data_IF_061280674029
#
_entry.id   IF_061280674029
#
_cell.length_a   1.000
_cell.length_b   1.000
_cell.length_c   1.000
_cell.angle_alpha   90.00
_cell.angle_beta   90.00
_cell.angle_gamma   90.00
#
_symmetry.space_group_name_H-M   'P 1'
#
loop_
_entity.id
_entity.type
_entity.pdbx_description
1 polymer ?
#
# COMPACT_ATOMS: atom_id res chain seq x y z
N UNK A 1 -25.00 26.60 45.91
CA UNK A 1 -23.40 25.66 45.61
C UNK A 1 -23.82 24.33 45.14
N UNK A 2 -23.92 24.32 44.16
CA UNK A 2 -24.45 22.71 43.16
C UNK A 2 -23.41 22.33 42.26
N UNK A 3 -22.56 21.96 42.68
CA UNK A 3 -21.65 21.22 41.77
C UNK A 3 -22.33 20.23 40.64
N UNK A 4 -22.60 20.61 39.79
CA UNK A 4 -22.88 19.56 38.66
C UNK A 4 -21.66 18.44 38.09
N UNK A 5 -22.08 17.29 38.64
CA UNK A 5 -21.13 16.36 38.45
C UNK A 5 -21.19 16.08 36.94
N UNK A 6 -20.19 17.02 36.23
CA UNK A 6 -20.37 16.97 34.55
C UNK A 6 -18.84 16.01 34.35
N UNK A 7 -19.55 14.71 35.08
CA UNK A 7 -18.28 13.78 34.37
C UNK A 7 -19.17 12.52 34.27
N UNK A 8 -20.46 12.74 33.56
CA UNK A 8 -20.76 11.07 32.83
C UNK A 8 -19.80 10.78 31.88
N UNK A 9 -18.51 10.14 32.57
CA UNK A 9 -17.86 9.18 31.61
C UNK A 9 -18.37 8.29 30.40
N UNK A 10 -18.66 8.97 29.29
CA UNK A 10 -18.55 8.47 27.86
C UNK A 10 -17.58 7.04 27.79
N UNK A 11 -18.51 5.78 28.57
CA UNK A 11 -17.71 4.67 28.08
C UNK A 11 -18.78 3.47 27.61
N UNK A 12 -18.26 2.36 26.86
CA UNK A 12 -18.52 1.66 25.85
C UNK A 12 -19.89 0.82 26.82
N UNK A 13 -20.67 0.40 26.35
CA UNK A 13 -21.90 -0.33 26.92
C UNK A 13 -20.88 -1.98 27.49
N UNK A 14 -21.34 -2.55 28.88
CA UNK A 14 -20.57 -3.81 28.52
C UNK A 14 -20.70 -5.06 27.93
N UNK A 15 -21.80 -5.41 26.96
CA UNK A 15 -21.78 -5.86 26.03
C UNK A 15 -20.70 -5.64 24.67
N UNK A 16 -20.89 -4.25 24.22
CA UNK A 16 -19.66 -3.46 22.72
C UNK A 16 -18.82 -3.71 23.61
N UNK A 17 -17.77 -3.93 24.70
CA UNK A 17 -16.66 -3.43 25.15
C UNK A 17 -16.07 -4.95 25.37
N UNK A 18 -17.20 -6.18 25.58
CA UNK A 18 -16.95 -7.53 25.14
C UNK A 18 -16.79 -8.53 23.60
N UNK A 19 -17.88 -7.65 22.90
CA UNK A 19 -17.44 -7.98 21.26
C UNK A 19 -16.32 -7.03 20.62
N UNK A 20 -16.05 -6.33 21.55
CA UNK A 20 -14.73 -4.87 20.68
C UNK A 20 -13.28 -6.21 21.33
N UNK A 21 -13.56 -6.38 22.61
CA UNK A 21 -11.95 -7.40 23.21
C UNK A 21 -12.49 -8.95 22.24
N UNK A 22 -13.61 -9.32 22.15
CA UNK A 22 -12.98 -10.78 21.12
C UNK A 22 -13.19 -10.36 20.07
N UNK A 23 -13.39 -9.15 19.12
CA UNK A 23 -12.83 -9.13 17.93
C UNK A 23 -11.36 -8.99 17.59
N UNK A 24 -11.02 -8.21 18.98
CA UNK A 24 -9.51 -7.99 19.06
C UNK A 24 -8.42 -8.89 19.20
N UNK A 25 -8.95 -10.30 20.09
CA UNK A 25 -8.58 -11.24 20.60
C UNK A 25 -8.38 -12.00 19.23
N UNK A 26 -9.18 -12.15 17.89
CA UNK A 26 -9.52 -12.61 16.65
C UNK A 26 -8.38 -12.31 16.26
N UNK A 27 -7.96 -11.02 15.41
CA UNK A 27 -7.02 -10.21 15.12
C UNK A 27 -5.44 -10.51 15.58
N UNK A 28 -5.48 -10.62 16.70
CA UNK A 28 -4.01 -11.60 16.97
C UNK A 28 -3.68 -12.83 16.93
N UNK A 29 -4.93 -13.61 17.12
CA UNK A 29 -4.58 -14.68 16.56
C UNK A 29 -4.19 -14.88 14.84
N UNK A 30 -4.98 -14.04 14.23
CA UNK A 30 -4.71 -14.26 12.59
C UNK A 30 -3.25 -13.84 12.13
N UNK A 31 -2.92 -12.52 13.08
CA UNK A 31 -1.40 -12.32 12.41
C UNK A 31 -0.36 -13.56 13.05
N UNK A 32 -0.71 -14.57 13.82
CA UNK A 32 0.68 -15.50 14.33
C UNK A 32 0.76 -17.24 13.48
N UNK A 33 0.07 -16.69 12.54
CA UNK A 33 -0.01 -18.22 11.47
C UNK A 33 0.41 -18.03 10.18
N UNK A 34 1.09 -16.77 10.41
CA UNK A 34 1.47 -16.14 8.27
C UNK A 34 2.86 -17.02 8.25
N UNK A 35 3.56 -18.06 8.81
CA UNK A 35 4.78 -18.49 8.84
C UNK A 35 4.60 -19.43 7.45
N UNK A 36 5.95 -19.26 6.14
CA UNK A 36 6.82 -19.91 5.47
C UNK A 36 6.42 -19.91 3.69
N UNK A 37 6.89 -19.09 3.10
CA UNK A 37 7.66 -19.06 1.72
C UNK A 37 6.70 -19.04 0.42
N UNK A 38 7.67 -17.94 -0.42
CA UNK A 38 7.10 -17.89 -1.54
C UNK A 38 6.01 -16.72 -2.13
N UNK A 39 6.67 -15.48 -1.68
CA UNK A 39 5.87 -14.04 -2.01
C UNK A 39 4.74 -14.38 -1.88
N UNK A 40 4.07 -14.42 -1.04
CA UNK A 40 2.30 -14.64 -0.59
C UNK A 40 2.07 -13.21 -1.08
N UNK A 41 1.41 -12.98 -1.81
CA UNK A 41 1.09 -11.95 -2.28
C UNK A 41 -0.22 -11.10 -0.93
N UNK A 42 0.50 -9.89 -0.69
CA UNK A 42 -0.06 -9.53 0.15
C UNK A 42 -1.22 -9.13 0.68
N UNK A 43 -1.89 -9.58 1.63
CA UNK A 43 -3.39 -9.45 1.27
C UNK A 43 -3.32 -7.70 1.52
N UNK A 44 -4.91 -7.36 0.86
CA UNK A 44 -5.31 -5.55 0.91
C UNK A 44 -5.51 -4.89 2.58
N UNK A 45 -4.97 -4.16 2.63
CA UNK A 45 -5.05 -3.35 3.94
C UNK A 45 -6.13 -2.04 3.76
N UNK A 46 -7.28 -2.12 4.22
CA UNK A 46 -8.24 -1.53 3.66
C UNK A 46 -8.29 0.27 4.43
N UNK A 47 -7.16 -0.32 6.11
CA UNK A 47 -6.88 1.05 6.51
C UNK A 47 -5.67 1.66 5.75
N UNK A 48 -5.66 1.47 4.97
CA UNK A 48 -4.32 1.98 3.64
C UNK A 48 -5.00 2.13 2.31
N UNK A 49 -6.45 1.81 2.51
CA UNK A 49 -6.85 2.12 1.25
C UNK A 49 -6.27 1.64 -0.32
N UNK A 50 -5.92 -0.22 0.23
CA UNK A 50 -5.34 -1.15 -0.68
C UNK A 50 -6.27 -1.77 -1.51
N UNK A 51 -6.51 -1.48 -2.56
CA UNK A 51 -6.96 -2.35 -3.61
C UNK A 51 -6.53 -3.00 -4.65
N UNK A 52 -6.62 -4.22 -5.01
CA UNK A 52 -6.21 -5.17 -6.13
C UNK A 52 -6.53 -4.88 -7.44
N UNK A 53 -6.32 -4.60 -8.23
CA UNK A 53 -6.74 -4.77 -9.68
C UNK A 53 -7.07 -6.49 -9.90
N UNK A 54 -8.35 -6.50 -10.67
CA UNK A 54 -8.33 -7.97 -11.00
C UNK A 54 -7.47 -8.36 -11.64
N UNK A 55 -6.79 -9.65 -12.02
CA UNK A 55 -5.97 -10.22 -13.17
C UNK A 55 -5.90 -9.92 -14.97
N UNK A 56 -6.65 -9.70 -15.03
CA UNK A 56 -7.23 -9.27 -16.29
C UNK A 56 -6.67 -7.60 -16.58
N UNK A 57 -7.42 -6.47 -15.82
CA UNK A 57 -7.10 -5.35 -15.32
C UNK A 57 -5.31 -5.46 -15.41
N UNK A 58 -4.60 -5.80 -14.54
CA UNK A 58 -3.51 -6.26 -14.20
C UNK A 58 -2.85 -6.65 -15.51
N UNK A 59 -2.49 -7.38 -16.02
CA UNK A 59 -2.37 -7.90 -17.10
C UNK A 59 -2.44 -7.16 -18.13
N UNK A 60 -3.20 -6.10 -18.23
CA UNK A 60 -3.21 -5.50 -19.38
C UNK A 60 -2.66 -4.10 -19.11
N UNK A 61 -2.40 -3.29 -17.91
CA UNK A 61 -1.75 -2.75 -17.66
C UNK A 61 -0.38 -3.23 -17.82
N UNK A 62 -0.17 -4.02 -17.46
CA UNK A 62 1.99 -4.46 -17.60
C UNK A 62 2.01 -4.93 -18.86
N UNK A 63 0.82 -5.20 -19.83
CA UNK A 63 1.42 -5.23 -21.40
C UNK A 63 1.43 -3.77 -22.10
N UNK A 64 0.65 -2.69 -21.83
CA UNK A 64 1.05 -1.23 -21.74
C UNK A 64 2.20 -0.48 -21.79
N UNK A 65 2.22 -1.01 -20.15
CA UNK A 65 3.83 -0.19 -20.07
C UNK A 65 5.35 -0.28 -20.41
N UNK A 66 5.45 -1.67 -21.30
CA UNK A 66 6.81 -1.54 -21.95
C UNK A 66 6.58 -1.03 -23.46
N UNK A 67 5.11 -0.66 -24.31
CA UNK A 67 4.85 -0.41 -25.52
C UNK A 67 5.17 1.36 -25.40
N UNK A 68 4.78 1.74 -24.26
CA UNK A 68 5.22 3.20 -23.91
C UNK A 68 6.74 3.55 -24.22
N UNK A 69 7.16 2.59 -23.64
CA UNK A 69 8.76 3.03 -23.46
C UNK A 69 9.78 2.37 -24.97
N UNK A 70 8.92 2.38 -26.09
CA UNK A 70 9.55 2.35 -27.71
C UNK A 70 10.97 0.82 -27.49
N UNK A 71 10.53 0.09 -26.20
CA UNK A 71 11.38 -0.93 -26.67
C UNK A 71 12.62 -0.47 -26.14
N UNK A 72 13.43 0.96 -25.36
CA UNK A 72 14.73 1.33 -24.82
C UNK A 72 14.29 0.48 -23.29
N UNK A 73 15.50 0.01 -22.83
CA UNK A 73 15.37 -0.41 -21.20
C UNK A 73 14.32 0.60 -20.25
N UNK A 74 14.08 1.28 -19.86
CA UNK A 74 13.09 2.32 -19.64
C UNK A 74 12.98 1.86 -18.16
N UNK A 75 13.46 2.27 -17.45
CA UNK A 75 13.11 2.41 -15.88
C UNK A 75 11.82 3.11 -15.45
N UNK A 76 10.43 2.13 -14.77
CA UNK A 76 9.35 2.46 -14.85
C UNK A 76 9.40 3.04 -12.78
N UNK A 77 8.13 3.93 -12.56
CA UNK A 77 8.19 3.76 -11.07
C UNK A 77 6.47 3.55 -11.08
N UNK A 78 6.19 2.75 -9.84
CA UNK A 78 5.53 2.30 -9.64
C UNK A 78 4.74 2.81 -8.53
N UNK A 79 4.01 3.82 -8.17
CA UNK A 79 3.42 4.41 -6.51
C UNK A 79 2.06 3.73 -6.57
N UNK A 80 1.91 2.97 -5.28
CA UNK A 80 0.71 2.54 -4.22
C UNK A 80 0.29 1.43 -5.28
N UNK A 81 0.54 1.15 -6.51
CA UNK A 81 -0.21 0.18 -6.94
C UNK A 81 0.71 -0.78 -7.79
N UNK A 82 0.74 -1.51 -8.45
CA UNK A 82 0.93 -2.69 -9.90
C UNK A 82 2.52 -3.11 -10.06
N UNK A 83 3.02 -2.55 -9.63
CA UNK A 83 4.76 -3.24 -9.40
C UNK A 83 5.03 -4.82 -9.63
N UNK A 84 4.20 -5.82 -9.02
CA UNK A 84 4.49 -7.12 -8.48
C UNK A 84 4.08 -8.04 -10.61
N UNK A 85 2.73 -7.40 -11.06
CA UNK A 85 2.69 -8.04 -11.95
C UNK A 85 3.92 -7.71 -13.28
N UNK A 86 3.84 -6.80 -13.23
CA UNK A 86 4.80 -5.76 -14.61
C UNK A 86 6.33 -6.14 -14.30
N UNK A 87 6.62 -6.77 -13.20
CA UNK A 87 7.71 -7.93 -13.01
C UNK A 87 7.56 -8.85 -13.00
N UNK A 88 6.55 -9.66 -13.00
CA UNK A 88 6.59 -10.92 -13.22
C UNK A 88 6.40 -11.56 -14.24
N UNK A 89 5.70 -10.19 -15.46
CA UNK A 89 5.25 -10.67 -16.75
C UNK A 89 6.64 -10.14 -17.60
N UNK A 90 7.57 -8.78 -17.02
CA UNK A 90 8.87 -8.76 -17.79
C UNK A 90 10.33 -8.70 -16.82
N UNK A 91 10.61 -9.80 -16.70
CA UNK A 91 12.13 -10.04 -15.67
C UNK A 91 13.17 -8.92 -15.98
N UNK A 92 13.26 -8.21 -17.05
CA UNK A 92 14.11 -7.28 -17.88
C UNK A 92 13.56 -6.05 -17.67
N UNK A 93 12.53 -5.32 -16.99
CA UNK A 93 12.15 -4.77 -17.06
C UNK A 93 12.65 -3.63 -15.34
N UNK A 94 12.74 -2.70 -15.59
CA UNK A 94 13.85 -1.72 -14.13
C UNK A 94 12.50 -1.18 -13.74
N UNK A 95 12.08 -1.91 -12.70
CA UNK A 95 11.19 -1.46 -11.94
C UNK A 95 11.00 -0.95 -10.86
N UNK A 96 10.71 0.23 -9.91
CA UNK A 96 10.69 0.59 -8.70
C UNK A 96 9.20 1.00 -8.15
N UNK A 97 9.28 0.21 -6.70
CA UNK A 97 8.23 0.25 -6.26
C UNK A 97 8.56 1.86 -5.11
N UNK A 98 7.53 2.51 -5.21
CA UNK A 98 7.18 3.70 -3.92
C UNK A 98 6.09 3.69 -3.27
N UNK A 99 5.84 3.26 -1.96
CA UNK A 99 5.29 2.66 -0.65
C UNK A 99 5.51 3.14 0.49
N UNK A 100 3.97 3.45 0.94
CA UNK A 100 3.89 3.28 2.12
C UNK A 100 3.93 2.53 3.65
N UNK A 101 3.49 1.38 2.60
CA UNK A 101 3.30 -0.12 3.04
C UNK A 101 5.11 -0.64 3.05
N UNK A 102 5.60 -0.91 4.80
CA UNK A 102 6.85 -1.98 4.75
C UNK A 102 6.24 -2.79 4.70
N UNK A 103 5.11 -3.57 4.32
CA UNK A 103 5.29 -5.04 4.12
C UNK A 103 6.02 -5.27 2.91
N UNK A 104 5.88 -4.60 2.02
CA UNK A 104 6.62 -4.16 0.50
C UNK A 104 8.11 -4.66 0.80
N UNK A 105 8.68 -4.10 2.28
CA UNK A 105 10.22 -3.95 1.95
C UNK A 105 10.84 -5.29 1.78
N UNK A 106 10.01 -6.78 1.74
CA UNK A 106 10.64 -7.92 0.97
C UNK A 106 10.85 -8.54 -0.25
N UNK A 107 10.53 -7.09 -0.90
CA UNK A 107 11.04 -6.60 -2.47
C UNK A 107 12.31 -6.37 -3.04
N UNK A 108 13.11 -5.75 -1.55
CA UNK A 108 14.69 -5.34 -1.66
C UNK A 108 14.83 -4.08 -2.17
N UNK A 109 15.51 -4.16 -3.43
CA UNK A 109 15.97 -2.98 -3.62
C UNK A 109 15.39 -2.32 -4.76
N UNK A 110 14.01 -3.24 -5.14
CA UNK A 110 12.90 -2.81 -5.76
C UNK A 110 11.85 -2.25 -5.22
N UNK A 111 12.03 -1.83 -3.95
CA UNK A 111 10.90 -1.35 -3.10
C UNK A 111 12.13 0.31 -2.24
N UNK A 112 11.04 0.75 -2.28
CA UNK A 112 11.49 2.48 -1.72
C UNK A 112 10.51 3.03 -1.11
N UNK A 113 10.59 2.95 0.58
CA UNK A 113 9.65 3.75 1.05
C UNK A 113 9.33 5.43 0.97
N UNK A 114 8.26 5.41 0.71
CA UNK A 114 7.53 6.70 0.27
C UNK A 114 6.45 7.02 1.00
N UNK A 115 6.43 8.12 1.81
CA UNK A 115 5.47 9.50 2.24
C UNK A 115 4.46 9.92 1.47
N UNK A 116 3.19 9.38 0.89
CA UNK A 116 2.58 10.20 0.01
C UNK A 116 2.12 11.55 0.88
N UNK A 117 2.36 11.75 2.05
CA UNK A 117 2.12 13.47 2.84
C UNK A 117 3.64 13.83 2.18
N UNK A 118 4.64 13.79 1.95
CA UNK A 118 5.81 14.28 1.33
C UNK A 118 6.40 13.86 0.13
N UNK A 119 5.64 14.81 -1.16
CA UNK A 119 5.36 14.08 -2.75
C UNK A 119 7.08 14.47 -3.43
N UNK A 120 7.53 15.67 -2.67
CA UNK A 120 8.76 16.02 -3.02
C UNK A 120 10.21 15.20 -2.15
N UNK A 121 9.49 14.36 -1.35
CA UNK A 121 10.60 13.61 -1.12
C UNK A 121 10.82 12.11 -1.71
N UNK A 122 11.13 12.29 -3.30
CA UNK A 122 11.71 11.12 -4.30
C UNK A 122 13.20 10.93 -4.26
N UNK A 123 13.71 9.63 -4.63
CA UNK A 123 14.78 9.86 -4.25
C UNK A 123 15.40 10.24 -5.44
N UNK A 124 16.70 10.75 -5.08
CA UNK A 124 17.10 11.42 -6.38
C UNK A 124 17.66 10.71 -7.76
N UNK A 125 18.19 9.38 -7.45
CA UNK A 125 18.24 8.63 -8.80
C UNK A 125 17.14 7.86 -9.72
N UNK A 126 15.79 8.43 -8.92
CA UNK A 126 14.74 8.70 -9.80
C UNK A 126 14.11 9.79 -10.70
N UNK A 127 14.17 11.00 -9.76
CA UNK A 127 14.53 12.50 -10.42
C UNK A 127 14.91 12.28 -12.10
N UNK A 128 14.17 12.49 -13.01
CA UNK A 128 14.31 12.79 -14.18
C UNK A 128 15.16 11.33 -14.79
N UNK A 129 14.78 10.25 -14.37
CA UNK A 129 15.43 9.13 -14.96
C UNK A 129 14.36 8.02 -15.45
N UNK A 130 12.98 8.82 -15.10
CA UNK A 130 11.65 7.33 -15.34
C UNK A 130 10.95 7.80 -16.71
N UNK A 131 10.35 6.75 -17.65
CA UNK A 131 10.02 7.40 -18.65
C UNK A 131 8.14 7.39 -18.68
N UNK A 132 7.97 5.96 -17.83
CA UNK A 132 6.73 5.90 -17.84
C UNK A 132 6.40 5.94 -15.94
N UNK A 133 5.31 6.52 -15.35
CA UNK A 133 5.44 6.49 -13.81
C UNK A 133 3.86 6.09 -13.74
N UNK A 134 3.56 4.58 -13.14
CA UNK A 134 2.06 4.33 -12.91
C UNK A 134 1.66 4.72 -11.28
N UNK A 135 0.12 5.38 -11.34
CA UNK A 135 0.33 6.08 -9.82
C UNK A 135 -1.33 5.64 -9.60
N UNK A 136 -1.42 5.13 -8.81
CA UNK A 136 -2.91 4.51 -8.07
C UNK A 136 -2.98 5.25 -6.73
N UNK A 137 -2.77 6.46 -6.14
CA UNK A 137 -2.53 6.58 -4.71
C UNK A 137 -4.11 5.85 -3.96
N UNK A 138 -4.12 6.18 -2.80
CA UNK A 138 -5.32 5.52 -1.90
C UNK A 138 -6.02 6.46 -2.02
N UNK A 139 -7.08 6.82 -1.09
CA UNK A 139 -8.07 7.63 -1.19
C UNK A 139 -7.81 8.68 -0.59
N UNK A 140 -7.53 10.06 -1.59
CA UNK A 140 -6.88 11.18 -0.82
C UNK A 140 -8.12 12.11 -0.59
N UNK A 141 -8.34 11.78 1.07
CA UNK A 141 -9.19 13.26 1.66
C UNK A 141 -8.37 14.24 1.94
N UNK A 142 -9.15 15.77 0.98
CA UNK A 142 -8.45 16.54 1.78
C UNK A 142 -8.10 17.08 2.94
N UNK A 143 -6.91 16.75 3.39
CA UNK A 143 -6.35 17.52 4.81
C UNK A 143 -6.70 19.02 4.69
N UNK A 144 -7.63 20.00 4.78
CA UNK A 144 -7.75 21.18 4.30
C UNK A 144 -6.28 22.40 4.71
N UNK A 145 -5.47 22.91 3.83
CA UNK A 145 -4.83 23.92 4.64
C UNK A 145 -5.36 24.89 5.22
#
# INVERSE_FOLDING_TARGET
>A
MDVYDFNCCVSLSSHTLAALNEFVVEQQHHSDAGGSSNASLLSEDWRLSQFWYSSETAKIVAEEVPTLCDGVHARVVSLACLTLYVKQMNPNASLQLLEYDKRFQQYGSDYTFYDYNLPDEIPSELKHSCKVVVVDPPYLVRINC
#
